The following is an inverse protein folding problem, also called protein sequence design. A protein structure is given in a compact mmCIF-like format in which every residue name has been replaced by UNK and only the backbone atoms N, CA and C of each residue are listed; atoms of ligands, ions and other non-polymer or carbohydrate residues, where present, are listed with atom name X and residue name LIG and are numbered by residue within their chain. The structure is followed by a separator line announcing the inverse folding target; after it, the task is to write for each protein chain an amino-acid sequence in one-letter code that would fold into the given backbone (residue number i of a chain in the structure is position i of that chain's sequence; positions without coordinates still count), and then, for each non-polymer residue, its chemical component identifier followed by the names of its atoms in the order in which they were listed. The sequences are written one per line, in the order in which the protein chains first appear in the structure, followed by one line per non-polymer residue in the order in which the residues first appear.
data_IF_298018782596
#
_entry.id   IF_298018782596
#
_cell.length_a   1.000
_cell.length_b   1.000
_cell.length_c   1.000
_cell.angle_alpha   90.00
_cell.angle_beta   90.00
_cell.angle_gamma   90.00
#
_symmetry.space_group_name_H-M   'P 1'
#
loop_
_entity.id
_entity.type
_entity.pdbx_description
1 polymer ?
#
# COMPACT_ATOMS: atom_id res chain seq x y z
N UNK A 1 -24.00 -48.81 -12.12
CA UNK A 1 -24.75 -47.38 -13.46
C UNK A 1 -25.79 -46.77 -12.39
N UNK A 2 -25.62 -45.62 -11.42
CA UNK A 2 -25.95 -44.81 -11.39
C UNK A 2 -25.56 -43.48 -11.13
N UNK A 3 -25.25 -42.37 -11.98
CA UNK A 3 -25.06 -41.05 -12.01
C UNK A 3 -26.02 -40.43 -11.55
N UNK A 4 -25.36 -39.66 -9.91
CA UNK A 4 -26.19 -38.94 -9.94
C UNK A 4 -25.64 -37.43 -10.10
N UNK A 5 -26.07 -36.73 -11.34
CA UNK A 5 -25.94 -35.28 -11.98
C UNK A 5 -26.36 -34.48 -10.95
N UNK A 6 -25.37 -33.62 -10.36
CA UNK A 6 -25.55 -32.60 -9.92
C UNK A 6 -25.26 -31.64 -10.35
N UNK A 7 -25.87 -30.21 -11.21
CA UNK A 7 -25.29 -28.99 -11.45
C UNK A 7 -25.26 -27.81 -10.73
N UNK A 8 -23.94 -27.68 -9.78
CA UNK A 8 -23.64 -26.57 -9.52
C UNK A 8 -23.56 -26.04 -10.80
N UNK A 9 -23.89 -24.22 -11.42
CA UNK A 9 -23.45 -23.30 -12.34
C UNK A 9 -22.45 -23.60 -12.76
N UNK A 10 -22.34 -24.01 -13.72
CA UNK A 10 -21.25 -24.52 -15.09
C UNK A 10 -19.63 -24.70 -14.46
N UNK A 11 -19.14 -25.91 -13.73
CA UNK A 11 -17.89 -25.90 -13.80
C UNK A 11 -18.17 -27.19 -13.38
N UNK A 12 -17.36 -28.14 -14.36
CA UNK A 12 -16.40 -30.14 -14.31
C UNK A 12 -15.20 -29.33 -13.49
N UNK A 13 -14.67 -29.72 -12.68
CA UNK A 13 -13.29 -29.59 -11.97
C UNK A 13 -13.05 -31.35 -12.24
N UNK A 14 -12.01 -31.61 -12.99
CA UNK A 14 -11.49 -32.86 -12.67
C UNK A 14 -10.26 -33.36 -11.49
N UNK A 15 -10.95 -33.84 -10.14
CA UNK A 15 -9.87 -33.95 -9.13
C UNK A 15 -10.30 -35.53 -8.43
N UNK A 16 -9.87 -35.94 -7.52
CA UNK A 16 -10.11 -37.41 -7.03
C UNK A 16 -11.09 -37.35 -6.36
N UNK A 17 -12.28 -37.87 -6.18
CA UNK A 17 -13.00 -37.83 -5.76
C UNK A 17 -13.34 -38.17 -4.49
N UNK A 18 -12.34 -38.32 -3.24
CA UNK A 18 -12.60 -38.61 -2.18
C UNK A 18 -12.15 -36.99 -1.48
N UNK A 19 -11.50 -35.77 -2.13
CA UNK A 19 -11.13 -34.42 -1.75
C UNK A 19 -12.80 -33.72 -2.09
N UNK A 20 -13.13 -34.02 -2.98
CA UNK A 20 -14.50 -33.12 -3.28
C UNK A 20 -15.50 -33.84 -2.20
N UNK A 21 -15.16 -34.95 -1.52
CA UNK A 21 -16.49 -35.47 -0.86
C UNK A 21 -16.45 -34.83 0.58
N UNK A 22 -14.60 -34.93 1.26
CA UNK A 22 -14.79 -34.36 2.32
C UNK A 22 -14.67 -32.53 2.36
N UNK A 23 -14.47 -31.90 0.97
CA UNK A 23 -14.52 -30.45 0.59
C UNK A 23 -16.34 -30.18 0.57
N UNK A 24 -16.52 -30.31 -0.09
CA UNK A 24 -18.35 -30.12 -0.16
C UNK A 24 -19.05 -30.57 1.26
N UNK A 25 -19.05 -31.37 2.09
CA UNK A 25 -19.12 -31.84 3.72
C UNK A 25 -18.66 -30.71 4.49
N UNK A 26 -17.04 -30.12 4.44
CA UNK A 26 -16.69 -28.80 4.79
C UNK A 26 -17.91 -27.72 4.70
N UNK A 27 -18.29 -27.50 3.07
CA UNK A 27 -18.72 -26.30 2.95
C UNK A 27 -20.63 -26.66 3.00
N UNK A 28 -20.99 -27.54 3.10
CA UNK A 28 -22.44 -28.12 3.70
C UNK A 28 -22.01 -27.95 5.68
N UNK A 29 -21.33 -27.94 5.97
CA UNK A 29 -20.89 -28.00 7.25
C UNK A 29 -21.18 -26.21 7.64
N UNK A 30 -20.50 -26.19 6.87
CA UNK A 30 -20.42 -23.85 7.03
C UNK A 30 -21.48 -23.65 6.63
N UNK A 31 -22.23 -24.06 5.72
CA UNK A 31 -23.51 -23.46 5.07
C UNK A 31 -24.54 -23.55 6.07
N UNK A 32 -24.56 -24.68 6.81
CA UNK A 32 -25.91 -24.52 7.83
C UNK A 32 -25.48 -24.06 9.01
N UNK A 33 -24.10 -23.30 9.40
CA UNK A 33 -23.28 -22.90 10.74
C UNK A 33 -23.65 -21.38 10.08
N UNK A 34 -23.00 -20.61 8.96
CA UNK A 34 -23.37 -19.56 8.37
C UNK A 34 -24.59 -18.98 8.81
N UNK A 35 -24.17 -17.35 9.42
CA UNK A 35 -24.78 -16.27 9.27
C UNK A 35 -25.15 -15.61 8.64
N UNK A 36 -26.43 -15.68 7.50
CA UNK A 36 -26.25 -14.88 6.47
C UNK A 36 -26.38 -13.12 6.66
N UNK A 37 -26.45 -12.55 7.51
CA UNK A 37 -26.39 -11.23 8.30
C UNK A 37 -24.98 -11.05 8.46
N UNK A 38 -23.95 -12.06 9.35
CA UNK A 38 -23.05 -11.58 9.45
C UNK A 38 -22.02 -11.52 8.14
N UNK A 39 -22.55 -12.49 7.06
CA UNK A 39 -21.76 -12.49 5.78
C UNK A 39 -21.88 -11.49 5.05
N UNK A 40 -23.43 -11.38 4.97
CA UNK A 40 -23.56 -9.93 4.15
C UNK A 40 -22.68 -8.49 4.94
N UNK A 41 -22.84 -8.40 6.34
CA UNK A 41 -22.43 -7.15 6.93
C UNK A 41 -20.87 -7.44 6.49
N UNK A 42 -20.01 -8.54 6.53
CA UNK A 42 -19.02 -8.83 6.33
C UNK A 42 -18.42 -8.19 5.12
N UNK A 43 -18.99 -8.34 3.73
CA UNK A 43 -18.72 -7.84 2.40
C UNK A 43 -18.72 -6.70 2.03
N UNK A 44 -19.76 -6.31 2.71
CA UNK A 44 -20.10 -4.83 2.54
C UNK A 44 -19.05 -4.11 3.57
N UNK A 45 -18.28 -4.23 4.69
CA UNK A 45 -17.77 -3.54 4.87
C UNK A 45 -16.38 -3.57 4.39
N UNK A 46 -15.90 -4.71 3.69
CA UNK A 46 -14.96 -5.27 2.97
C UNK A 46 -14.71 -4.40 1.66
N UNK A 47 -15.65 -3.75 1.23
CA UNK A 47 -16.37 -2.95 0.28
C UNK A 47 -16.23 -1.53 0.42
N UNK A 48 -16.33 -1.07 1.89
CA UNK A 48 -16.35 -0.10 2.15
C UNK A 48 -15.33 0.00 2.79
N UNK A 49 -14.25 -0.40 3.06
CA UNK A 49 -12.75 -0.56 3.68
C UNK A 49 -12.22 -0.77 1.88
N UNK A 50 -12.27 -1.20 1.22
CA UNK A 50 -11.73 -0.89 -0.30
C UNK A 50 -11.85 0.37 -0.90
N UNK A 51 -12.95 1.20 -0.76
CA UNK A 51 -13.58 2.40 -1.50
C UNK A 51 -12.33 3.54 0.04
N UNK A 52 -12.70 3.33 0.82
CA UNK A 52 -12.04 4.23 1.64
C UNK A 52 -10.05 4.31 1.44
N UNK A 53 -9.88 2.86 1.26
CA UNK A 53 -8.35 2.79 0.58
C UNK A 53 -8.16 3.49 -0.19
N UNK A 54 -8.85 3.63 -1.34
CA UNK A 54 -8.60 4.23 -2.88
C UNK A 54 -8.83 6.04 -2.74
N UNK A 55 -9.73 6.16 -1.61
CA UNK A 55 -10.11 7.74 -1.47
C UNK A 55 -8.82 7.81 -0.32
N UNK A 56 -7.86 7.13 0.27
CA UNK A 56 -7.02 7.30 1.14
C UNK A 56 -7.81 8.14 2.40
N UNK A 57 -8.91 7.54 2.96
CA UNK A 57 -9.78 7.49 4.34
C UNK A 57 -9.07 6.91 5.25
N UNK A 58 -7.63 7.02 5.69
CA UNK A 58 -7.25 5.84 6.78
C UNK A 58 -8.10 5.84 7.83
N UNK A 59 -8.74 6.60 8.47
CA UNK A 59 -9.41 6.25 9.94
C UNK A 59 -10.08 5.57 9.33
N UNK A 60 -11.46 5.69 8.25
CA UNK A 60 -11.93 4.90 7.98
C UNK A 60 -11.95 3.91 7.70
N UNK A 61 -10.96 3.37 6.94
CA UNK A 61 -10.11 1.73 6.87
C UNK A 61 -9.77 1.33 7.52
N UNK A 62 -9.20 1.69 8.87
CA UNK A 62 -9.08 1.01 10.02
C UNK A 62 -10.28 0.53 10.62
N UNK A 63 -10.93 1.17 10.84
CA UNK A 63 -12.41 1.00 11.30
C UNK A 63 -13.31 0.02 10.65
N UNK A 64 -13.06 -0.22 9.50
CA UNK A 64 -13.92 -1.14 8.28
C UNK A 64 -12.71 -2.43 8.61
N UNK A 65 -11.45 -2.45 9.16
CA UNK A 65 -10.65 -3.48 9.11
C UNK A 65 -10.71 -4.62 10.53
N UNK A 66 -11.00 -3.13 11.33
CA UNK A 66 -11.48 -3.99 12.57
C UNK A 66 -12.47 -4.55 12.69
N UNK A 67 -13.54 -3.65 12.64
CA UNK A 67 -14.72 -4.94 12.35
C UNK A 67 -14.86 -6.37 11.56
N UNK A 68 -14.37 -5.62 9.91
CA UNK A 68 -14.01 -7.23 9.82
C UNK A 68 -13.48 -8.42 10.53
N UNK A 69 -12.25 -7.91 11.19
CA UNK A 69 -11.62 -8.55 12.17
C UNK A 69 -12.26 -9.30 13.07
N UNK A 70 -13.14 -8.19 14.15
CA UNK A 70 -14.25 -8.97 14.98
C UNK A 70 -14.98 -9.87 14.31
N UNK A 71 -15.62 -10.13 13.31
CA UNK A 71 -16.56 -11.05 12.74
C UNK A 71 -15.38 -12.42 12.51
N UNK A 72 -14.45 -12.18 11.63
CA UNK A 72 -13.48 -13.35 11.24
C UNK A 72 -13.34 -13.91 12.74
N UNK A 73 -12.87 -13.41 13.84
CA UNK A 73 -12.75 -13.68 15.25
C UNK A 73 -13.67 -14.91 15.89
N UNK A 74 -14.97 -14.22 15.81
CA UNK A 74 -16.48 -14.76 16.31
C UNK A 74 -16.45 -16.27 15.46
N UNK A 75 -15.97 -16.32 14.51
CA UNK A 75 -16.14 -17.52 13.27
C UNK A 75 -15.72 -18.85 13.95
N UNK A 76 -14.34 -18.72 14.36
CA UNK A 76 -13.26 -19.93 14.66
C UNK A 76 -12.98 -19.26 15.97
N UNK A 77 -12.70 -18.77 17.22
CA UNK A 77 -11.91 -18.27 18.13
C UNK A 77 -10.54 -19.08 18.45
N UNK A 78 -10.74 -20.09 18.50
CA UNK A 78 -9.67 -21.26 18.41
C UNK A 78 -8.44 -21.60 17.54
N UNK A 79 -9.02 -20.60 16.34
CA UNK A 79 -8.16 -20.42 14.81
C UNK A 79 -8.31 -19.12 14.22
N UNK A 80 -8.18 -17.72 14.99
CA UNK A 80 -9.17 -16.54 14.60
C UNK A 80 -7.81 -15.99 14.03
N UNK A 81 -6.37 -16.57 15.08
CA UNK A 81 -5.64 -15.53 14.16
C UNK A 81 -4.97 -16.33 12.83
N UNK A 82 -5.09 -17.66 12.67
CA UNK A 82 -4.79 -17.53 11.25
C UNK A 82 -5.81 -17.42 10.28
N UNK A 83 -7.20 -17.53 10.68
CA UNK A 83 -7.67 -17.03 9.85
C UNK A 83 -7.52 -15.67 9.76
N UNK A 84 -7.54 -14.41 10.41
CA UNK A 84 -7.08 -12.99 10.39
C UNK A 84 -6.23 -13.26 9.06
N UNK A 85 -4.65 -13.80 9.62
CA UNK A 85 -3.47 -13.73 8.81
C UNK A 85 -3.99 -14.40 7.27
N UNK A 86 -4.54 -15.61 7.02
CA UNK A 86 -4.86 -15.80 5.44
C UNK A 86 -5.85 -14.75 5.05
N UNK A 87 -6.88 -13.89 5.84
CA UNK A 87 -7.09 -13.22 5.40
C UNK A 87 -6.65 -11.73 4.94
N UNK A 88 -6.01 -11.31 5.61
CA UNK A 88 -4.72 -10.16 4.70
C UNK A 88 -4.46 -10.36 4.29
N UNK A 89 -4.02 -11.69 3.57
CA UNK A 89 -3.23 -12.16 2.32
C UNK A 89 -3.91 -11.64 1.12
N UNK A 90 -5.19 -12.40 1.08
CA UNK A 90 -6.06 -12.63 0.64
C UNK A 90 -6.98 -11.12 0.15
N UNK A 91 -6.61 -9.93 1.19
CA UNK A 91 -6.85 -8.63 1.02
C UNK A 91 -6.47 -8.11 0.18
N UNK A 92 -4.51 -8.21 0.61
CA UNK A 92 -3.40 -7.69 -0.54
C UNK A 92 -4.07 -8.40 -1.19
N UNK A 93 -4.33 -9.48 -1.70
CA UNK A 93 -4.39 -9.80 -3.23
C UNK A 93 -5.45 -9.28 -3.67
N UNK A 94 -6.93 -8.76 -3.49
CA UNK A 94 -8.14 -8.24 -3.56
C UNK A 94 -7.61 -6.71 -3.87
N UNK A 95 -6.43 -5.43 -3.41
CA UNK A 95 -6.33 -4.77 -2.90
C UNK A 95 -5.45 -4.51 -4.88
N UNK A 96 -4.33 -5.51 -4.65
CA UNK A 96 -3.79 -5.31 -6.05
C UNK A 96 -4.63 -5.46 -7.48
N UNK A 97 -5.59 -6.48 -7.31
CA UNK A 97 -6.18 -6.42 -8.39
C UNK A 97 -6.75 -5.44 -8.87
N UNK A 98 -7.57 -4.36 -7.92
CA UNK A 98 -7.84 -3.37 -8.15
C UNK A 98 -6.53 -2.28 -8.88
N UNK A 99 -5.81 -2.25 -8.03
CA UNK A 99 -4.96 -1.03 -8.65
C UNK A 99 -4.80 -1.42 -10.02
N UNK A 100 -4.36 -2.66 -10.32
CA UNK A 100 -4.15 -3.12 -11.50
C UNK A 100 -5.26 -3.00 -13.00
N UNK A 101 -6.62 -2.61 -12.18
CA UNK A 101 -7.67 -2.39 -13.12
C UNK A 101 -7.70 -1.33 -13.34
N UNK A 102 -7.36 -0.13 -12.25
CA UNK A 102 -6.89 1.47 -12.55
C UNK A 102 -5.56 1.53 -12.74
N UNK A 103 -5.26 1.00 -13.73
CA UNK A 103 -3.94 1.12 -14.61
C UNK A 103 -2.73 1.56 -13.50
N UNK A 104 -3.11 1.52 -12.24
CA UNK A 104 -2.02 1.57 -11.12
C UNK A 104 -0.82 1.04 -11.49
N UNK A 105 -0.66 -0.51 -11.13
CA UNK A 105 -0.11 -1.26 -11.15
C UNK A 105 0.33 -2.01 -12.84
N UNK A 106 1.70 -2.34 -13.12
CA UNK A 106 1.77 -3.34 -13.84
C UNK A 106 1.81 -4.76 -13.86
N UNK A 107 2.15 -5.74 -14.02
CA UNK A 107 2.03 -7.04 -13.77
C UNK A 107 3.41 -7.47 -12.71
N UNK A 108 4.33 -6.70 -13.18
CA UNK A 108 5.78 -7.10 -12.10
C UNK A 108 5.12 -6.30 -11.32
N UNK A 109 4.76 -5.10 -10.63
CA UNK A 109 4.53 -4.21 -10.03
C UNK A 109 3.46 -4.88 -8.73
N UNK A 110 2.24 -5.43 -9.62
CA UNK A 110 1.52 -6.72 -8.98
C UNK A 110 1.97 -7.31 -8.06
N UNK A 111 3.03 -8.12 -8.62
CA UNK A 111 3.33 -9.91 -8.08
C UNK A 111 4.22 -9.39 -6.91
N UNK A 112 5.27 -7.99 -7.10
CA UNK A 112 6.33 -7.55 -6.16
C UNK A 112 5.47 -7.01 -4.82
N UNK A 113 4.57 -6.07 -4.88
CA UNK A 113 2.97 -5.97 -3.83
C UNK A 113 3.08 -7.08 -3.35
N UNK A 114 2.41 -8.03 -3.85
CA UNK A 114 1.91 -9.41 -3.52
C UNK A 114 2.82 -9.83 -2.46
N UNK A 115 4.06 -10.17 -3.07
CA UNK A 115 4.71 -10.95 -2.49
C UNK A 115 5.48 -10.06 -0.99
N UNK A 116 5.61 -8.99 -1.30
CA UNK A 116 6.06 -8.00 0.18
C UNK A 116 4.54 -8.13 1.08
N UNK A 117 3.48 -7.94 0.18
CA UNK A 117 2.37 -8.20 1.75
C UNK A 117 2.59 -9.28 2.47
N UNK A 118 3.03 -10.64 1.53
CA UNK A 118 2.90 -11.89 2.01
C UNK A 118 4.32 -11.78 3.18
N UNK A 119 5.33 -11.27 3.00
CA UNK A 119 6.01 -11.24 3.69
C UNK A 119 6.16 -10.41 5.40
N UNK A 120 5.77 -8.94 5.06
CA UNK A 120 5.18 -8.38 5.86
C UNK A 120 4.23 -9.19 6.83
N UNK A 121 3.28 -9.61 6.30
CA UNK A 121 2.30 -10.24 7.03
C UNK A 121 3.26 -11.70 8.09
N UNK A 122 3.58 -12.53 7.29
CA UNK A 122 4.14 -13.57 7.61
C UNK A 122 5.10 -13.48 8.70
N UNK A 123 6.52 -11.98 8.74
CA UNK A 123 7.09 -11.56 9.37
C UNK A 123 6.97 -11.30 10.98
N UNK A 124 5.60 -10.24 10.27
CA UNK A 124 5.08 -9.11 11.69
C UNK A 124 4.13 -9.94 12.56
N UNK A 125 3.13 -10.59 11.96
CA UNK A 125 2.04 -10.87 12.23
C UNK A 125 2.04 -12.23 13.72
N UNK A 126 1.40 -11.83 15.08
CA UNK A 126 1.89 -12.94 15.82
C UNK A 126 0.33 -12.34 16.38
N UNK A 127 0.25 -13.53 17.76
CA UNK A 127 -1.03 -13.72 18.09
C UNK A 127 -1.44 -12.47 18.86
N UNK A 128 -0.36 -11.63 19.59
CA UNK A 128 -0.69 -10.57 20.20
C UNK A 128 -1.00 -8.80 19.50
N UNK A 129 -0.49 -8.88 18.21
CA UNK A 129 -0.64 -7.68 17.39
C UNK A 129 -1.37 -7.82 16.49
N UNK A 130 -2.27 -8.40 16.02
CA UNK A 130 -3.52 -8.50 15.34
C UNK A 130 -3.94 -6.84 15.22
N UNK A 131 -3.62 -6.08 15.97
CA UNK A 131 -4.25 -4.31 15.91
C UNK A 131 -3.35 -3.52 14.74
N UNK A 132 -2.68 -4.18 15.78
CA UNK A 132 -1.11 -3.45 15.04
C UNK A 132 -0.74 -3.67 13.28
N UNK A 133 -0.82 -4.37 13.19
CA UNK A 133 -0.49 -5.07 11.57
C UNK A 133 -1.64 -4.51 10.76
N UNK A 134 -2.94 -4.47 11.01
CA UNK A 134 -4.15 -4.08 10.34
C UNK A 134 -3.65 -2.50 9.78
N UNK A 135 -3.45 -2.01 10.82
CA UNK A 135 -3.36 -0.47 10.57
C UNK A 135 -1.82 -0.18 9.85
N UNK A 136 -1.10 -1.60 9.83
CA UNK A 136 0.30 -0.99 8.98
C UNK A 136 0.29 -1.53 7.83
N UNK A 137 -0.72 -2.16 7.43
CA UNK A 137 -1.81 -2.12 6.17
C UNK A 137 -1.55 -1.83 5.49
N UNK A 138 -2.97 -1.18 6.31
CA UNK A 138 -3.72 -0.21 5.61
C UNK A 138 -2.73 1.46 5.52
N UNK A 139 -2.10 2.28 6.35
CA UNK A 139 -0.68 2.60 6.21
C UNK A 139 -0.04 2.20 4.74
N UNK A 140 0.42 1.17 4.33
CA UNK A 140 0.99 0.41 3.39
C UNK A 140 0.49 0.98 2.34
N UNK A 141 -1.00 0.09 2.23
CA UNK A 141 -2.04 0.36 1.31
C UNK A 141 -2.04 1.83 0.64
N UNK A 142 -2.34 2.89 1.26
CA UNK A 142 -2.36 4.24 1.27
C UNK A 142 -1.31 4.82 0.95
N UNK A 143 -0.09 4.33 1.13
CA UNK A 143 1.28 4.81 0.84
C UNK A 143 2.11 4.78 -0.67
N UNK A 144 1.23 3.46 -1.28
CA UNK A 144 1.15 2.99 -2.63
C UNK A 144 0.45 3.46 -3.23
N UNK A 145 -0.77 3.56 -3.40
CA UNK A 145 -2.18 4.44 -3.67
C UNK A 145 -1.82 5.54 -3.68
N UNK A 146 -1.15 6.66 -3.23
CA UNK A 146 -0.58 8.09 -3.17
C UNK A 146 0.03 8.40 -4.06
N UNK A 147 1.82 7.86 -4.32
CA UNK A 147 2.46 7.71 -4.97
C UNK A 147 2.08 7.23 -6.60
N UNK A 148 0.71 7.60 -7.49
CA UNK A 148 0.32 6.93 -8.08
C UNK A 148 -1.14 7.98 -8.53
N UNK A 149 -1.51 8.72 -7.35
CA UNK A 149 -2.43 9.86 -7.61
C UNK A 149 -1.66 10.84 -8.70
N UNK A 150 -2.26 11.29 -10.11
CA UNK A 150 -1.79 12.72 -10.46
C UNK A 150 -2.25 13.65 -9.96
N UNK A 151 -0.96 14.73 -9.74
CA UNK A 151 -1.16 15.57 -9.03
C UNK A 151 -2.23 16.46 -9.89
N UNK A 152 -3.24 17.20 -9.15
CA UNK A 152 -4.12 18.12 -9.86
C UNK A 152 -4.09 19.60 -9.89
N UNK A 153 -2.23 20.05 -9.91
CA UNK A 153 -2.41 21.11 -10.03
C UNK A 153 -2.48 22.03 -11.19
N UNK A 154 -2.93 23.47 -11.36
CA UNK A 154 -3.06 24.38 -12.54
C UNK A 154 -2.61 23.83 -13.32
N UNK A 155 -0.88 23.88 -13.35
CA UNK A 155 -0.14 23.80 -14.64
C UNK A 155 0.20 22.65 -14.72
N UNK A 156 0.01 22.33 -16.26
CA UNK A 156 0.45 20.59 -16.93
C UNK A 156 1.59 20.26 -16.83
N UNK A 157 2.47 21.09 -17.20
CA UNK A 157 3.60 20.40 -17.48
C UNK A 157 4.48 20.38 -15.79
N UNK A 158 4.28 21.12 -14.67
CA UNK A 158 4.06 21.27 -13.37
C UNK A 158 4.17 19.36 -13.09
N UNK A 159 2.49 19.55 -13.03
CA UNK A 159 2.45 17.82 -12.89
C UNK A 159 2.85 16.81 -14.07
N UNK A 160 3.49 16.64 -14.81
CA UNK A 160 4.14 16.08 -15.41
C UNK A 160 5.48 15.57 -14.75
N UNK A 161 6.14 16.72 -14.77
CA UNK A 161 7.60 16.81 -14.37
C UNK A 161 7.20 16.40 -12.51
N UNK A 162 5.80 16.50 -11.91
CA UNK A 162 6.06 15.58 -10.60
C UNK A 162 6.10 14.65 -10.75
N UNK A 163 5.12 13.62 -12.03
CA UNK A 163 4.57 12.05 -11.84
C UNK A 163 5.67 11.99 -12.49
N UNK A 164 6.65 12.37 -13.50
CA UNK A 164 7.99 11.59 -13.92
C UNK A 164 9.19 11.65 -12.67
N UNK A 165 8.93 12.49 -11.62
CA UNK A 165 9.68 12.62 -10.31
C UNK A 165 9.49 11.27 -9.56
N UNK A 166 8.12 11.29 -9.06
CA UNK A 166 7.51 10.17 -8.48
C UNK A 166 7.85 8.47 -9.41
N UNK A 167 7.97 8.47 -10.82
CA UNK A 167 8.36 7.27 -11.38
C UNK A 167 9.85 6.91 -11.43
N UNK A 168 10.49 8.26 -11.21
CA UNK A 168 11.67 7.94 -11.15
C UNK A 168 12.89 8.35 -9.64
N UNK A 169 12.24 8.06 -8.86
CA UNK A 169 12.35 8.51 -7.45
C UNK A 169 13.58 7.64 -7.06
N UNK A 170 14.21 6.43 -7.07
CA UNK A 170 15.32 5.94 -7.04
C UNK A 170 16.29 5.97 -8.03
N UNK A 171 16.08 6.81 -9.19
CA UNK A 171 17.22 7.15 -10.06
C UNK A 171 17.86 8.12 -9.79
N UNK A 172 19.24 8.73 -10.52
CA UNK A 172 19.92 10.26 -10.19
C UNK A 172 18.75 11.07 -11.00
N UNK A 173 18.49 12.03 -10.32
CA UNK A 173 17.13 12.86 -10.85
C UNK A 173 18.17 14.34 -10.78
N UNK A 174 18.70 14.84 -11.90
CA UNK A 174 19.55 16.00 -12.35
C UNK A 174 18.46 17.01 -12.91
N UNK A 175 18.65 18.17 -12.49
CA UNK A 175 17.42 19.15 -12.71
C UNK A 175 17.63 19.32 -14.16
N UNK A 176 19.04 19.89 -14.41
CA UNK A 176 19.19 19.87 -16.19
C UNK A 176 18.92 19.03 -17.18
N UNK A 177 18.82 18.03 -16.60
CA UNK A 177 18.15 16.26 -17.15
C UNK A 177 16.75 16.60 -17.36
N UNK A 178 15.89 16.98 -16.19
CA UNK A 178 14.83 16.74 -15.84
C UNK A 178 14.25 17.92 -16.91
N UNK A 179 14.55 19.34 -17.28
CA UNK A 179 14.71 20.36 -17.99
C UNK A 179 14.66 20.16 -19.39
N UNK A 180 15.83 19.03 -19.52
CA UNK A 180 15.70 18.95 -21.23
C UNK A 180 14.97 18.08 -21.49
N UNK A 181 14.53 17.15 -21.01
CA UNK A 181 13.35 16.03 -20.68
C UNK A 181 12.09 16.98 -21.16
N UNK A 182 11.62 17.82 -20.42
CA UNK A 182 10.45 18.20 -21.11
C UNK A 182 10.92 19.69 -21.97
N UNK A 183 11.66 19.89 -22.56
CA UNK A 183 11.91 20.77 -23.64
C UNK A 183 12.01 22.70 -22.91
N UNK A 184 12.17 22.90 -21.67
CA UNK A 184 12.43 23.82 -21.28
C UNK A 184 13.49 24.04 -20.45
N UNK A 185 13.90 25.72 -20.38
CA UNK A 185 15.11 25.93 -19.38
C UNK A 185 15.26 25.75 -18.00
N UNK A 186 15.97 25.78 -17.73
CA UNK A 186 16.37 24.87 -15.65
C UNK A 186 16.16 26.44 -15.11
N UNK A 187 15.98 27.30 -15.71
CA UNK A 187 15.54 28.73 -14.97
C UNK A 187 14.31 28.73 -15.22
N UNK A 188 13.32 28.15 -15.87
CA UNK A 188 11.82 28.32 -16.59
C UNK A 188 11.02 27.41 -15.18
N UNK A 189 11.89 26.01 -15.81
CA UNK A 189 11.23 24.98 -14.45
C UNK A 189 11.26 25.30 -13.37
N UNK A 190 12.65 25.55 -12.70
CA UNK A 190 12.84 26.02 -10.97
C UNK A 190 11.66 27.05 -10.83
N UNK A 191 11.40 27.78 -12.06
CA UNK A 191 10.55 29.22 -11.51
C UNK A 191 9.00 28.52 -11.52
N UNK A 192 8.61 28.34 -12.32
CA UNK A 192 6.93 27.56 -12.41
C UNK A 192 7.15 26.27 -11.57
N UNK A 193 7.90 26.14 -11.50
CA UNK A 193 7.43 24.57 -10.28
C UNK A 193 7.45 25.31 -8.96
N UNK A 194 8.26 26.05 -8.33
CA UNK A 194 8.32 26.67 -7.42
C UNK A 194 6.98 27.72 -7.24
N UNK A 195 6.21 28.37 -8.19
CA UNK A 195 5.44 29.08 -8.16
C UNK A 195 4.19 28.20 -8.00
N UNK A 196 3.83 26.78 -8.68
CA UNK A 196 2.83 25.86 -8.69
C UNK A 196 2.60 25.05 -7.49
N UNK A 197 3.71 25.00 -6.70
CA UNK A 197 4.00 23.33 -5.88
C UNK A 197 4.89 24.29 -4.59
N UNK A 198 5.03 25.69 -3.92
CA UNK A 198 5.88 26.62 -3.10
C UNK A 198 6.70 25.82 -2.79
N UNK A 199 7.58 25.03 -3.23
CA UNK A 199 8.87 24.21 -2.62
C UNK A 199 9.78 24.27 -4.02
N UNK A 200 11.06 24.00 -4.00
CA UNK A 200 11.98 23.92 -4.90
C UNK A 200 11.88 22.57 -5.60
N UNK A 201 12.47 22.50 -6.58
CA UNK A 201 12.28 20.90 -7.22
C UNK A 201 13.17 20.25 -6.48
N UNK A 202 14.37 20.57 -6.20
CA UNK A 202 15.86 19.90 -5.53
C UNK A 202 14.93 19.51 -4.13
N UNK A 203 14.37 20.63 -3.16
CA UNK A 203 13.47 20.41 -2.37
C UNK A 203 12.35 19.27 -2.29
N UNK A 204 11.35 19.18 -3.18
CA UNK A 204 10.80 18.03 -3.72
C UNK A 204 11.31 16.88 -4.31
N UNK A 205 12.09 16.63 -5.28
CA UNK A 205 13.07 15.56 -4.94
C UNK A 205 13.09 15.03 -3.70
N UNK A 206 13.93 15.96 -2.83
CA UNK A 206 14.15 15.36 -1.14
C UNK A 206 13.09 14.82 -0.78
N UNK A 207 12.03 15.46 -0.97
CA UNK A 207 10.66 14.99 -0.21
C UNK A 207 10.58 13.61 -0.43
N UNK A 208 10.26 13.58 -1.64
CA UNK A 208 9.54 12.62 -2.00
C UNK A 208 10.97 11.08 -2.20
N UNK A 209 12.03 11.26 -1.76
CA UNK A 209 13.08 10.02 -1.39
C UNK A 209 12.81 10.02 -0.08
N UNK A 210 12.67 10.79 0.80
CA UNK A 210 12.30 10.57 2.18
C UNK A 210 11.09 9.84 2.25
N UNK A 211 9.72 10.02 1.45
CA UNK A 211 8.90 9.49 1.69
C UNK A 211 9.03 8.22 1.01
N UNK A 212 9.51 7.86 0.54
CA UNK A 212 10.29 6.46 0.01
C UNK A 212 10.56 5.89 0.69
N UNK A 213 11.56 6.27 1.23
CA UNK A 213 12.35 6.24 2.41
C UNK A 213 12.08 5.24 3.60
N UNK A 214 11.13 5.98 4.25
CA UNK A 214 10.13 5.06 5.37
C UNK A 214 9.65 3.92 4.46
N UNK A 215 9.36 3.41 3.68
CA UNK A 215 8.94 1.85 3.62
C UNK A 215 10.23 1.00 3.45
N UNK A 216 11.28 1.68 3.29
CA UNK A 216 12.63 0.51 3.39
C UNK A 216 12.97 0.84 4.93
N UNK A 217 12.84 1.28 5.54
CA UNK A 217 13.30 2.00 6.39
C UNK A 217 12.10 0.81 7.58
N UNK A 218 10.84 0.81 7.51
CA UNK A 218 10.12 -0.22 8.55
C UNK A 218 9.80 -1.60 7.79
N UNK A 219 10.00 -1.82 6.65
CA UNK A 219 9.57 -3.14 5.89
C UNK A 219 10.79 -4.00 5.56
N UNK A 220 12.05 -3.50 5.86
CA UNK A 220 13.00 -4.21 5.03
C UNK A 220 14.41 -4.22 6.20
N UNK A 221 15.73 -5.12 6.43
CA UNK A 221 16.42 -5.27 7.38
C UNK A 221 17.91 -4.39 6.34
N UNK A 222 17.61 -3.73 5.10
CA UNK A 222 18.64 -3.06 4.30
C UNK A 222 19.04 -2.45 5.24
N UNK A 223 20.59 -2.31 5.09
CA UNK A 223 21.43 -0.84 6.53
C UNK A 223 20.99 0.48 5.51
N UNK A 224 21.33 0.91 7.08
CA UNK A 224 21.07 2.58 6.55
C UNK A 224 22.01 3.30 5.93
N UNK A 225 22.83 2.94 5.49
CA UNK A 225 23.94 3.17 4.41
C UNK A 225 23.83 3.02 3.56
N UNK A 226 23.19 1.72 2.96
CA UNK A 226 22.94 1.11 1.64
C UNK A 226 21.39 1.84 1.07
N UNK A 227 20.53 2.34 1.71
CA UNK A 227 19.70 2.97 1.63
C UNK A 227 19.88 4.32 0.92
N UNK A 228 20.65 5.01 1.89
CA UNK A 228 20.88 6.17 1.74
C UNK A 228 21.19 6.24 0.47
N UNK A 229 22.40 5.15 -0.23
CA UNK A 229 23.42 5.22 -1.62
C UNK A 229 22.33 5.24 -2.30
N UNK A 230 21.07 3.98 -2.42
CA UNK A 230 20.24 3.74 -2.94
C UNK A 230 19.31 5.25 -3.64
N UNK A 231 19.32 6.10 -3.09
CA UNK A 231 18.22 7.36 -2.84
C UNK A 231 19.19 8.34 -3.37
N UNK A 232 21.00 8.16 -3.43
CA UNK A 232 21.52 9.31 -4.35
C UNK A 232 22.05 10.27 -3.04
N UNK A 233 22.14 9.82 -2.12
CA UNK A 233 22.54 10.94 -1.01
C UNK A 233 23.88 10.47 -0.84
N UNK A 234 24.27 12.11 -1.08
CA UNK A 234 25.88 12.06 -0.52
C UNK A 234 26.72 11.31 0.52
N UNK A 235 25.94 10.88 1.29
CA UNK A 235 26.42 9.89 2.68
C UNK A 235 25.20 10.20 3.61
N UNK A 236 25.77 9.00 4.44
CA UNK A 236 24.68 8.67 5.39
C UNK A 236 24.26 9.92 6.45
N UNK A 237 25.72 10.55 7.06
CA UNK A 237 25.33 11.42 8.23
C UNK A 237 23.92 12.92 7.74
N UNK A 238 24.83 13.18 6.22
CA UNK A 238 23.59 14.23 5.75
C UNK A 238 22.46 13.49 5.62
N UNK A 239 22.17 12.79 5.00
CA UNK A 239 20.72 11.37 5.47
C UNK A 239 19.77 11.25 6.16
N UNK A 240 20.69 11.13 7.71
CA UNK A 240 20.05 11.08 8.83
C UNK A 240 19.62 12.75 8.70
N UNK A 241 20.46 13.62 8.84
CA UNK A 241 19.92 15.29 9.04
C UNK A 241 18.73 15.48 8.21
N UNK A 242 18.99 14.90 7.19
CA UNK A 242 17.47 15.36 6.12
C UNK A 242 15.79 14.53 6.87
N UNK A 243 16.47 13.34 6.80
CA UNK A 243 15.51 12.62 7.35
C UNK A 243 14.88 13.20 8.34
N UNK A 244 15.86 13.28 9.34
CA UNK A 244 15.24 13.85 11.06
C UNK A 244 14.73 15.60 10.79
N UNK A 245 14.93 15.54 9.56
CA UNK A 245 14.49 17.33 9.68
C UNK A 245 12.63 17.17 9.10
N UNK A 246 12.36 16.29 8.42
CA UNK A 246 11.57 16.07 7.76
C UNK A 246 10.21 15.17 8.59
N UNK A 247 10.91 13.77 9.19
CA UNK A 247 10.16 13.26 10.21
C UNK A 247 10.24 13.71 11.80
N UNK A 248 10.97 14.01 11.77
CA UNK A 248 11.41 14.21 13.16
C UNK A 248 12.26 13.37 13.95
N UNK A 249 12.86 12.52 13.51
CA UNK A 249 13.55 11.18 13.92
C UNK A 249 14.54 11.00 13.52
N UNK A 250 15.79 10.59 14.06
CA UNK A 250 16.79 9.55 13.41
C UNK A 250 16.45 8.35 12.09
N UNK A 251 16.85 7.80 11.12
CA UNK A 251 16.22 6.79 10.28
C UNK A 251 16.16 5.43 11.28
N UNK A 252 17.16 5.31 12.24
CA UNK A 252 17.41 3.97 13.29
C UNK A 252 16.62 4.26 14.50
N UNK A 253 15.91 5.51 14.41
CA UNK A 253 14.73 5.11 15.52
C UNK A 253 13.50 5.21 14.85
N UNK A 254 13.35 5.83 13.95
CA UNK A 254 11.95 5.43 12.99
C UNK A 254 11.91 4.33 12.80
N UNK A 255 12.65 3.83 12.52
CA UNK A 255 12.89 1.68 12.01
C UNK A 255 12.54 1.05 13.49
N UNK A 256 12.33 1.36 14.97
CA UNK A 256 12.51 0.64 15.76
C UNK A 256 11.19 1.10 16.26
N UNK A 257 10.51 2.49 15.95
CA UNK A 257 9.29 3.33 16.52
C UNK A 257 8.01 2.68 15.54
N UNK A 258 7.40 2.01 16.39
CA UNK A 258 6.15 0.98 14.85
C UNK A 258 4.79 1.61 14.95
N UNK A 259 4.92 2.55 16.10
CA UNK A 259 3.91 3.44 16.57
C UNK A 259 3.63 4.46 15.78
N UNK A 260 4.91 5.28 14.87
CA UNK A 260 5.11 6.69 14.50
C UNK A 260 4.42 6.48 13.14
N UNK A 261 3.02 7.59 12.73
CA UNK A 261 2.81 7.42 11.59
C UNK A 261 4.10 8.32 10.76
N UNK A 262 3.90 7.47 9.09
CA UNK A 262 4.67 8.28 8.19
C UNK A 262 4.58 9.82 8.23
N UNK A 263 5.74 10.31 7.44
CA UNK A 263 5.80 11.48 6.88
C UNK A 263 5.18 11.69 5.57
N UNK A 264 4.08 12.42 5.47
CA UNK A 264 3.42 12.99 4.39
C UNK A 264 4.04 14.46 4.30
N UNK A 265 4.73 14.96 2.46
CA UNK A 265 3.99 15.97 2.19
C UNK A 265 2.68 16.07 1.43
N UNK A 266 1.88 17.39 1.19
CA UNK A 266 0.93 17.58 0.84
C UNK A 266 1.06 18.88 0.34
N UNK A 267 0.73 19.23 -1.05
CA UNK A 267 0.96 20.11 -1.51
C UNK A 267 -0.07 21.53 -0.95
N UNK A 268 0.51 22.89 -0.42
CA UNK A 268 -0.57 23.19 0.24
C UNK A 268 -1.67 23.45 -0.67
N UNK A 269 -3.21 23.43 -0.73
CA UNK A 269 -4.01 24.24 -1.41
C UNK A 269 -3.79 25.70 -1.04
N UNK A 270 -2.97 26.66 -2.00
CA UNK A 270 -2.82 27.66 -1.93
C UNK A 270 -3.99 28.23 -2.90
N UNK A 271 -4.67 29.07 -1.84
CA UNK A 271 -5.98 29.96 -2.13
C UNK A 271 -5.87 30.36 -3.74
N UNK A 272 -6.54 30.38 -4.58
CA UNK A 272 -6.73 30.30 -5.59
C UNK A 272 -6.75 32.11 -6.30
N UNK A 273 -5.21 32.56 -6.60
CA UNK A 273 -5.51 34.03 -6.98
C UNK A 273 -6.34 34.23 -8.29
#
# INVERSE_FOLDING_TARGET
MRSHIYRMSGVILMTSKNIETSNLDLIRVIEKEGNTEQAKLFFHLEKEFLTQIFNLEKDGARSSLKEIRGILYEYKPRHSYEIVKYYFIILSSIITRRLQKESIFTEGNAFIFNVACIKMIETNLHRENLVEIGDELVEFYCYILKGKIKPSLTHETVNEVIQYINENVENPLIVEEIAKQFNVSTSHLSRIFREHTSVTLVEYITIRRIEEIQFYLRFSTIKIAEIAERFHFCNQSYFTRVFKKYTGLTPRRFRKDLDRNYFQFTFKKGDSL
#
